data_IF_637952133964
#
_entry.id   IF_637952133964
#
_cell.length_a   1.000
_cell.length_b   1.000
_cell.length_c   1.000
_cell.angle_alpha   90.00
_cell.angle_beta   90.00
_cell.angle_gamma   90.00
#
_symmetry.space_group_name_H-M   'P 1'
#
loop_
_entity.id
_entity.type
_entity.pdbx_description
1 polymer ?
#
# COMPACT_ATOMS: atom_id res chain seq x y z
N UNK A 1 30.30 14.46 10.35
CA UNK A 1 30.10 13.55 9.61
C UNK A 1 28.77 13.21 9.30
N UNK A 2 27.84 14.04 8.35
CA UNK A 2 26.54 13.81 8.22
C UNK A 2 26.61 13.14 6.66
N UNK A 3 26.93 12.14 6.92
CA UNK A 3 26.76 11.29 5.64
C UNK A 3 24.95 11.29 4.82
N UNK A 4 25.18 12.27 3.92
CA UNK A 4 23.76 12.63 3.16
C UNK A 4 23.06 11.49 2.70
N UNK A 5 22.51 10.95 2.84
CA UNK A 5 21.37 9.70 3.10
C UNK A 5 20.59 9.63 1.62
N UNK A 6 21.53 9.77 0.41
CA UNK A 6 21.15 9.84 -0.93
C UNK A 6 20.84 8.44 -1.46
N UNK A 7 19.53 8.23 -1.68
CA UNK A 7 18.85 6.91 -1.88
C UNK A 7 19.77 6.60 -3.30
N UNK A 8 19.65 5.47 -3.64
CA UNK A 8 20.61 4.97 -4.86
C UNK A 8 19.82 4.83 -5.81
N UNK A 9 20.13 5.66 -7.25
CA UNK A 9 18.93 4.65 -8.18
C UNK A 9 18.76 3.48 -8.35
N UNK A 10 19.54 2.93 -7.87
CA UNK A 10 18.97 1.12 -7.67
C UNK A 10 18.07 0.69 -6.55
N UNK A 11 18.29 1.21 -5.70
CA UNK A 11 16.99 1.21 -4.51
C UNK A 11 15.61 2.24 -4.98
N UNK A 12 16.06 3.23 -5.59
CA UNK A 12 14.72 3.60 -6.19
C UNK A 12 14.48 2.73 -7.04
N UNK A 13 14.32 2.04 -8.23
CA UNK A 13 14.32 1.36 -9.54
C UNK A 13 13.54 0.10 -8.36
N UNK A 14 14.16 -0.36 -6.99
CA UNK A 14 13.51 -1.92 -6.43
C UNK A 14 12.22 -1.06 -5.59
N UNK A 15 12.66 0.17 -4.64
CA UNK A 15 10.91 0.62 -4.34
C UNK A 15 10.31 1.23 -5.57
N UNK A 16 10.27 1.02 -7.11
CA UNK A 16 9.36 1.05 -8.24
C UNK A 16 8.58 -0.22 -8.12
N UNK A 17 9.64 -0.81 -8.51
CA UNK A 17 9.13 -2.16 -8.31
C UNK A 17 8.38 -2.80 -7.54
N UNK A 18 8.87 -2.78 -6.47
CA UNK A 18 7.70 -3.02 -5.05
C UNK A 18 6.50 -2.64 -5.23
N UNK A 19 6.41 -1.10 -5.47
CA UNK A 19 5.35 -0.14 -5.75
C UNK A 19 4.04 -0.74 -6.75
N UNK A 20 5.07 -1.12 -7.98
CA UNK A 20 4.08 -1.97 -9.15
C UNK A 20 3.56 -3.01 -8.71
N UNK A 21 3.69 -4.10 -7.91
CA UNK A 21 3.59 -5.43 -7.68
C UNK A 21 2.30 -4.92 -6.72
N UNK A 22 2.85 -4.66 -5.54
CA UNK A 22 1.88 -3.66 -4.18
C UNK A 22 0.19 -3.05 -5.01
N UNK A 23 0.64 -2.19 -6.23
CA UNK A 23 -0.54 -1.20 -7.32
C UNK A 23 -1.27 -2.69 -7.99
N UNK A 24 -0.52 -3.52 -7.83
CA UNK A 24 -1.54 -4.63 -9.34
C UNK A 24 -1.93 -5.77 -8.13
N UNK A 25 -1.55 -6.35 -6.97
CA UNK A 25 -1.98 -6.92 -5.91
C UNK A 25 -3.35 -6.77 -5.46
N UNK A 26 -3.64 -4.92 -5.20
CA UNK A 26 -5.25 -3.93 -4.99
C UNK A 26 -5.26 -4.19 -5.56
N UNK A 27 -5.21 -3.60 -7.17
CA UNK A 27 -6.22 -3.65 -8.64
C UNK A 27 -6.77 -4.96 -8.45
N UNK A 28 -5.94 -5.99 -8.78
CA UNK A 28 -6.63 -7.56 -8.80
C UNK A 28 -7.70 -7.78 -7.70
N UNK A 29 -7.47 -7.54 -6.31
CA UNK A 29 -8.39 -7.97 -5.16
C UNK A 29 -9.77 -6.72 -5.38
N UNK A 30 -9.63 -5.64 -5.73
CA UNK A 30 -10.87 -4.40 -5.83
C UNK A 30 -11.49 -5.30 -7.26
N UNK A 31 -10.95 -5.30 -8.36
CA UNK A 31 -11.80 -5.72 -9.64
C UNK A 31 -12.25 -7.06 -9.28
N UNK A 32 -12.00 -8.59 -8.34
CA UNK A 32 -12.74 -9.42 -7.84
C UNK A 32 -14.12 -8.95 -6.70
N UNK A 33 -13.36 -7.84 -5.73
CA UNK A 33 -14.87 -7.50 -4.90
C UNK A 33 -15.59 -6.80 -5.96
N UNK A 34 -15.52 -5.99 -6.92
CA UNK A 34 -16.07 -5.06 -7.91
C UNK A 34 -16.91 -6.34 -8.47
N UNK A 35 -16.35 -7.08 -9.09
CA UNK A 35 -16.87 -8.01 -9.68
C UNK A 35 -18.05 -8.97 -8.73
N UNK A 36 -17.89 -9.44 -7.82
CA UNK A 36 -18.49 -9.48 -6.69
C UNK A 36 -19.73 -8.74 -6.72
N UNK A 37 -19.92 -7.30 -6.28
CA UNK A 37 -20.93 -6.79 -6.09
C UNK A 37 -21.89 -6.52 -7.12
N UNK A 38 -21.25 -6.77 -8.75
CA UNK A 38 -22.25 -6.55 -9.66
C UNK A 38 -22.86 -7.96 -9.64
N UNK A 39 -22.46 -9.49 -9.41
CA UNK A 39 -23.13 -10.30 -9.38
C UNK A 39 -24.22 -9.96 -8.25
N UNK A 40 -23.46 -9.79 -7.01
CA UNK A 40 -24.61 -10.43 -5.67
C UNK A 40 -26.07 -8.94 -6.25
N UNK A 41 -25.73 -7.69 -7.03
CA UNK A 41 -27.15 -7.05 -7.18
C UNK A 41 -28.43 -8.16 -8.42
N UNK A 42 -27.64 -8.99 -9.22
CA UNK A 42 -28.28 -9.58 -10.04
C UNK A 42 -28.92 -10.92 -9.76
N UNK A 43 -27.96 -11.55 -8.64
CA UNK A 43 -28.45 -13.05 -7.58
C UNK A 43 -27.49 -12.58 -6.83
N UNK A 44 -28.42 -12.83 -5.33
CA UNK A 44 -28.52 -12.08 -4.10
C UNK A 44 -27.41 -13.52 -3.34
N UNK A 45 -27.44 -14.46 -4.09
CA UNK A 45 -26.64 -15.86 -3.45
C UNK A 45 -24.77 -15.50 -3.34
N UNK A 46 -24.29 -14.20 -4.30
CA UNK A 46 -23.08 -13.91 -4.45
C UNK A 46 -22.66 -12.73 -2.99
N UNK A 47 -23.72 -12.31 -2.52
CA UNK A 47 -23.38 -11.67 -1.10
C UNK A 47 -22.75 -12.21 0.25
N UNK A 48 -22.83 -13.43 0.07
CA UNK A 48 -22.27 -13.85 1.42
C UNK A 48 -20.80 -13.78 0.64
N UNK A 49 -20.29 -14.50 -0.60
CA UNK A 49 -19.05 -14.78 -1.53
C UNK A 49 -18.57 -13.16 -1.26
N UNK A 50 -18.59 -12.03 -1.33
CA UNK A 50 -18.80 -10.65 -1.72
C UNK A 50 -18.20 -10.52 0.10
N UNK A 51 -19.05 -10.66 0.49
CA UNK A 51 -18.65 -10.40 2.18
C UNK A 51 -17.51 -11.06 3.00
N UNK A 52 -17.27 -12.43 2.36
CA UNK A 52 -16.11 -13.27 2.90
C UNK A 52 -15.01 -12.54 2.26
N UNK A 53 -15.27 -12.07 1.15
CA UNK A 53 -13.81 -11.58 0.04
C UNK A 53 -13.23 -10.24 0.40
N UNK A 54 -14.39 -9.44 0.62
CA UNK A 54 -13.90 -7.95 1.23
C UNK A 54 -13.42 -8.58 3.02
N UNK A 55 -13.80 -9.48 3.80
CA UNK A 55 -13.29 -9.77 5.22
C UNK A 55 -11.55 -10.10 4.99
N UNK A 56 -11.30 -10.48 3.99
CA UNK A 56 -10.00 -11.66 3.43
C UNK A 56 -9.36 -10.60 2.72
N UNK A 57 -9.74 -9.73 1.72
CA UNK A 57 -8.80 -8.98 0.77
C UNK A 57 -8.15 -7.71 1.86
N UNK A 58 -9.58 -7.20 2.33
CA UNK A 58 -9.25 -5.70 2.91
C UNK A 58 -7.84 -5.75 3.92
N UNK A 59 -7.74 -6.49 5.00
CA UNK A 59 -6.63 -7.06 5.82
C UNK A 59 -5.93 -7.25 4.93
N UNK A 60 -5.81 -7.83 4.04
CA UNK A 60 -4.53 -7.94 2.89
C UNK A 60 -3.52 -7.09 2.31
N UNK A 61 -4.85 -5.71 1.79
CA UNK A 61 -4.35 -4.14 1.26
C UNK A 61 -3.70 -3.91 2.37
N UNK A 62 -4.16 -3.81 3.16
CA UNK A 62 -3.89 -2.78 4.40
C UNK A 62 -2.09 -3.46 4.74
N UNK A 63 -1.94 -4.59 4.68
CA UNK A 63 -0.86 -5.28 5.11
C UNK A 63 0.27 -4.87 3.99
N UNK A 64 -0.42 -4.95 2.87
CA UNK A 64 0.84 -4.75 1.49
C UNK A 64 0.80 -3.53 1.72
N UNK A 65 0.60 -2.41 2.12
CA UNK A 65 0.74 -1.21 1.96
C UNK A 65 1.44 -0.62 3.26
N UNK A 66 0.93 -1.02 4.45
CA UNK A 66 1.90 -0.55 5.40
C UNK A 66 3.72 -1.37 5.43
N UNK A 67 3.33 -2.50 4.71
CA UNK A 67 4.81 -3.13 4.16
C UNK A 67 5.62 -2.79 3.30
N UNK A 68 4.80 -1.51 2.72
CA UNK A 68 5.24 -0.74 1.49
C UNK A 68 6.04 0.78 2.39
N UNK A 69 5.39 1.11 2.52
CA UNK A 69 5.33 2.19 3.97
C UNK A 69 6.58 2.31 4.66
N UNK A 70 6.50 1.08 5.36
CA UNK A 70 7.70 0.74 6.16
C UNK A 70 8.89 0.83 4.89
N UNK A 71 8.83 -0.26 4.13
CA UNK A 71 10.08 -0.41 3.41
C UNK A 71 10.64 1.12 2.57
N UNK A 72 9.74 1.64 2.21
CA UNK A 72 9.79 3.13 1.83
C UNK A 72 10.35 3.94 3.39
N UNK A 73 10.16 4.29 4.25
CA UNK A 73 10.16 4.88 5.53
C UNK A 73 11.42 4.40 5.75
N UNK A 74 12.47 3.27 5.56
CA UNK A 74 13.87 2.57 5.92
C UNK A 74 14.68 2.93 4.90
N UNK A 75 14.08 3.59 3.33
CA UNK A 75 14.91 3.91 2.69
C UNK A 75 15.12 5.78 2.49
N UNK A 76 14.17 6.02 2.84
CA UNK A 76 13.74 7.19 2.95
C UNK A 76 15.04 8.41 4.37
N UNK A 77 15.20 7.68 5.22
CA UNK A 77 16.02 8.19 6.39
C UNK A 77 15.11 8.84 7.48
N UNK A 78 15.72 9.05 8.72
CA UNK A 78 14.78 9.22 9.79
C UNK A 78 14.63 11.14 8.82
N UNK A 79 13.03 11.27 9.42
CA UNK A 79 12.48 12.62 8.48
C UNK A 79 13.47 13.81 9.34
N UNK A 80 13.95 14.56 8.96
CA UNK A 80 14.81 15.69 9.62
C UNK A 80 13.48 16.51 10.94
N UNK A 81 14.17 16.18 11.90
CA UNK A 81 13.00 16.78 12.90
C UNK A 81 12.64 18.21 12.67
N UNK A 82 11.78 18.72 12.61
CA UNK A 82 11.44 20.43 12.39
C UNK A 82 11.81 20.93 13.48
N UNK A 83 12.93 21.88 12.81
CA UNK A 83 13.68 22.61 13.90
C UNK A 83 12.54 23.36 14.77
N UNK A 84 12.73 23.93 16.24
CA UNK A 84 11.06 24.45 16.85
C UNK A 84 11.49 25.63 16.27
N UNK A 85 10.59 26.32 15.58
CA UNK A 85 10.61 27.74 15.37
C UNK A 85 10.78 28.64 16.48
N UNK A 86 11.24 29.02 17.55
CA UNK A 86 11.71 29.55 18.51
C UNK A 86 11.65 30.67 17.60
N UNK A 87 10.22 31.66 17.94
CA UNK A 87 9.99 32.93 17.17
C UNK A 87 10.01 33.48 18.95
N UNK A 88 10.89 34.11 19.20
CA UNK A 88 11.05 35.45 20.07
C UNK A 88 10.08 36.70 19.48
#
# INVERSE_FOLDING_TARGET
MTDDASISRSEITQLQAKFSEVKHSINNALAVMMALSEMSQRRPDYAEKLATTVLTKAPQIVSSLQEFTQALAEKAGPKPESVPSAIS
#
